data_IF_381025629044
#
_entry.id   IF_381025629044
#
_cell.length_a   1.000
_cell.length_b   1.000
_cell.length_c   1.000
_cell.angle_alpha   90.00
_cell.angle_beta   90.00
_cell.angle_gamma   90.00
#
_symmetry.space_group_name_H-M   'P 1'
#
loop_
_entity.id
_entity.type
_entity.pdbx_description
1 polymer ?
#
# COMPACT_ATOMS: atom_id res chain seq x y z
N UNK A 1 -21.02 20.89 -25.35
CA UNK A 1 -19.44 21.38 -24.82
C UNK A 1 -18.39 20.92 -25.66
N UNK A 2 -16.98 21.04 -25.98
CA UNK A 2 -16.18 20.55 -26.52
C UNK A 2 -15.87 19.22 -25.72
N UNK A 3 -15.68 18.08 -26.92
CA UNK A 3 -15.07 17.00 -26.52
C UNK A 3 -13.59 16.90 -25.88
N UNK A 4 -13.10 16.70 -25.06
CA UNK A 4 -11.99 16.43 -24.51
C UNK A 4 -11.98 15.13 -24.06
N UNK A 5 -10.69 14.34 -24.91
CA UNK A 5 -10.87 12.61 -24.27
C UNK A 5 -9.33 13.22 -23.36
N UNK A 6 -9.58 12.23 -21.99
CA UNK A 6 -8.60 11.76 -21.17
C UNK A 6 -8.18 10.25 -21.12
N UNK A 7 -7.04 10.45 -21.05
CA UNK A 7 -6.61 9.32 -20.04
C UNK A 7 -5.59 9.00 -18.46
N UNK A 8 -5.58 8.11 -18.11
CA UNK A 8 -5.05 8.41 -16.30
C UNK A 8 -3.47 8.95 -16.73
N UNK A 9 -3.28 8.99 -17.79
CA UNK A 9 -1.11 9.08 -17.66
C UNK A 9 -1.51 11.29 -17.99
N UNK A 10 -2.86 11.80 -18.22
CA UNK A 10 -3.15 13.14 -19.05
C UNK A 10 -3.48 14.09 -17.58
N UNK A 11 -2.93 15.33 -17.96
CA UNK A 11 -3.03 16.35 -16.98
C UNK A 11 -4.09 16.56 -16.83
N UNK A 12 -5.10 16.79 -15.59
CA UNK A 12 -6.42 17.68 -15.16
C UNK A 12 -6.51 18.59 -14.90
N UNK A 13 -6.00 19.38 -14.88
CA UNK A 13 -5.62 21.05 -14.53
C UNK A 13 -5.79 21.46 -16.00
N UNK A 14 -5.19 20.92 -17.26
CA UNK A 14 -5.43 21.14 -18.22
C UNK A 14 -7.03 20.97 -18.98
N UNK A 15 -7.90 20.11 -17.94
CA UNK A 15 -9.12 19.83 -18.91
C UNK A 15 -9.96 21.85 -18.86
N UNK A 16 -10.62 22.02 -19.99
CA UNK A 16 -11.71 23.24 -20.03
C UNK A 16 -12.78 23.46 -19.40
N UNK A 17 -13.17 24.60 -18.61
CA UNK A 17 -14.35 24.52 -18.19
C UNK A 17 -15.30 24.39 -19.08
N UNK A 18 -16.19 23.58 -18.51
CA UNK A 18 -17.93 23.44 -19.81
C UNK A 18 -17.53 22.27 -20.59
N UNK A 19 -15.86 21.71 -20.60
CA UNK A 19 -15.70 19.84 -21.24
C UNK A 19 -16.95 18.95 -21.26
N UNK A 20 -17.07 18.06 -22.08
CA UNK A 20 -17.19 17.00 -22.28
C UNK A 20 -16.13 16.05 -21.89
N UNK A 21 -16.43 15.32 -20.84
CA UNK A 21 -14.97 14.00 -20.56
C UNK A 21 -15.28 12.93 -21.45
N UNK A 22 -14.58 12.73 -22.47
CA UNK A 22 -14.62 11.53 -23.05
C UNK A 22 -13.39 10.78 -22.61
N UNK A 23 -13.92 9.38 -22.24
CA UNK A 23 -12.59 8.33 -21.70
C UNK A 23 -13.13 6.96 -21.91
N UNK A 24 -12.20 6.38 -22.20
CA UNK A 24 -11.51 4.38 -22.10
C UNK A 24 -12.78 3.68 -21.35
N UNK A 25 -12.68 4.57 -20.05
CA UNK A 25 -13.04 4.16 -18.52
C UNK A 25 -12.85 4.75 -17.75
N UNK A 26 -13.98 4.69 -16.62
CA UNK A 26 -14.17 5.85 -15.34
C UNK A 26 -12.66 5.23 -14.86
N UNK A 27 -12.21 6.65 -14.26
CA UNK A 27 -11.03 6.95 -13.58
C UNK A 27 -11.31 7.56 -11.91
N UNK A 28 -10.88 7.13 -11.12
CA UNK A 28 -11.16 7.98 -9.56
C UNK A 28 -10.86 8.69 -9.99
N UNK A 29 -9.79 9.07 -10.66
CA UNK A 29 -8.93 10.65 -10.97
C UNK A 29 -9.99 11.66 -11.06
N UNK A 30 -10.65 11.76 -12.27
CA UNK A 30 -11.90 11.98 -12.51
C UNK A 30 -13.03 13.03 -11.73
N UNK A 31 -13.02 12.60 -10.59
CA UNK A 31 -14.18 13.08 -9.56
C UNK A 31 -13.45 14.27 -9.60
N UNK A 32 -12.15 15.48 -9.73
CA UNK A 32 -11.85 16.28 -9.93
C UNK A 32 -12.32 17.25 -11.11
N UNK A 33 -12.63 16.58 -11.82
CA UNK A 33 -13.30 16.90 -13.16
C UNK A 33 -14.53 17.39 -13.30
N UNK A 34 -15.75 16.65 -12.09
CA UNK A 34 -16.99 16.97 -11.74
C UNK A 34 -17.58 18.07 -11.83
N UNK A 35 -16.83 19.58 -11.36
CA UNK A 35 -17.07 20.67 -11.16
C UNK A 35 -16.70 21.41 -12.45
N UNK A 36 -16.20 20.69 -13.27
CA UNK A 36 -15.61 21.59 -14.56
C UNK A 36 -16.63 20.67 -15.65
N UNK A 37 -16.63 19.53 -15.72
CA UNK A 37 -16.81 18.88 -16.73
C UNK A 37 -18.92 19.25 -16.94
N UNK A 38 -19.50 19.33 -17.78
CA UNK A 38 -20.93 19.43 -18.38
C UNK A 38 -21.47 18.05 -18.57
N UNK A 39 -20.67 16.94 -19.51
CA UNK A 39 -21.25 16.09 -19.01
C UNK A 39 -20.02 14.84 -19.28
N UNK A 40 -20.10 13.47 -19.05
CA UNK A 40 -19.09 12.55 -19.05
C UNK A 40 -19.43 11.41 -20.27
N UNK A 41 -19.03 10.93 -20.70
CA UNK A 41 -18.98 9.87 -21.81
C UNK A 41 -17.54 8.57 -22.06
N UNK A 42 -17.92 7.42 -21.57
CA UNK A 42 -17.16 6.21 -21.18
C UNK A 42 -17.19 5.13 -21.89
N UNK A 43 -16.29 4.97 -22.57
CA UNK A 43 -16.49 3.56 -23.50
C UNK A 43 -17.04 2.31 -22.76
N UNK A 44 -15.83 1.85 -21.56
CA UNK A 44 -16.82 1.13 -20.15
C UNK A 44 -17.00 1.97 -19.24
N UNK A 45 -17.72 1.06 -18.24
CA UNK A 45 -18.02 1.47 -17.11
C UNK A 45 -19.78 1.26 -16.47
N UNK A 46 -19.62 1.44 -15.15
CA UNK A 46 -21.05 0.66 -15.11
C UNK A 46 -22.21 1.71 -13.72
N UNK A 47 -23.14 1.51 -14.52
CA UNK A 47 -24.56 2.04 -13.96
C UNK A 47 -24.71 2.13 -12.06
N UNK A 48 -23.96 1.34 -11.47
CA UNK A 48 -23.45 1.17 -10.31
C UNK A 48 -22.29 1.49 -9.83
N UNK A 49 -21.36 1.95 -10.63
CA UNK A 49 -20.01 2.22 -10.56
C UNK A 49 -19.87 3.52 -9.80
N UNK A 50 -18.97 3.34 -9.10
CA UNK A 50 -18.65 4.80 -8.40
C UNK A 50 -18.57 5.98 -9.18
N UNK A 51 -17.93 6.30 -10.20
CA UNK A 51 -18.14 7.32 -11.16
C UNK A 51 -19.37 7.44 -11.23
N UNK A 52 -20.73 6.16 -11.55
CA UNK A 52 -21.87 6.70 -12.03
C UNK A 52 -22.92 7.48 -10.55
N UNK A 53 -22.29 6.86 -9.53
CA UNK A 53 -22.66 7.48 -8.27
C UNK A 53 -22.40 9.01 -8.03
N UNK A 54 -21.10 9.91 -8.60
CA UNK A 54 -20.48 11.17 -8.16
C UNK A 54 -21.18 11.59 -8.94
N UNK A 55 -21.27 11.00 -10.62
CA UNK A 55 -22.27 11.59 -11.41
C UNK A 55 -23.48 12.11 -11.33
N UNK A 56 -24.31 11.07 -10.55
CA UNK A 56 -25.61 11.25 -9.97
C UNK A 56 -25.58 12.56 -8.92
N UNK A 57 -24.97 12.04 -8.03
CA UNK A 57 -24.79 13.59 -7.10
C UNK A 57 -24.48 14.51 -8.00
N UNK A 58 -23.43 15.37 -8.26
CA UNK A 58 -23.26 16.20 -9.03
C UNK A 58 -24.27 16.69 -10.03
N UNK A 59 -24.73 15.87 -10.49
CA UNK A 59 -25.79 16.07 -12.03
C UNK A 59 -25.34 16.21 -12.86
N UNK A 60 -24.53 15.42 -13.36
CA UNK A 60 -23.34 15.58 -14.57
C UNK A 60 -24.90 14.69 -15.61
N UNK A 61 -24.90 14.97 -17.15
CA UNK A 61 -25.41 13.91 -17.81
C UNK A 61 -24.17 12.98 -17.95
N UNK A 62 -24.25 11.30 -17.83
CA UNK A 62 -23.70 10.66 -18.18
C UNK A 62 -23.78 9.16 -18.89
N UNK A 63 -22.92 9.23 -19.75
CA UNK A 63 -23.13 7.92 -20.93
C UNK A 63 -22.01 7.13 -20.51
N UNK A 64 -22.25 5.61 -19.92
CA UNK A 64 -21.66 4.63 -19.56
C UNK A 64 -21.65 3.60 -20.23
N UNK A 65 -20.54 2.76 -20.82
CA UNK A 65 -20.14 1.78 -21.63
C UNK A 65 -21.02 1.51 -23.34
N UNK A 66 -20.24 2.66 -23.45
CA UNK A 66 -20.89 3.21 -24.84
C UNK A 66 -19.77 2.91 -26.00
N UNK A 67 -18.70 1.38 -25.44
CA UNK A 67 -18.40 0.60 -26.29
C UNK A 67 -17.09 1.42 -27.54
N UNK A 68 -16.94 2.40 -27.97
CA UNK A 68 -16.97 3.28 -29.08
C UNK A 68 -16.51 4.69 -29.00
N UNK A 69 -17.18 5.28 -27.68
CA UNK A 69 -17.43 7.09 -28.22
C UNK A 69 -15.67 7.17 -28.22
N UNK A 70 -14.65 7.05 -27.20
CA UNK A 70 -13.26 7.58 -27.41
C UNK A 70 -12.55 7.11 -28.81
N UNK A 71 -12.71 6.64 -29.60
CA UNK A 71 -12.40 6.56 -31.26
C UNK A 71 -13.67 7.14 -31.83
N UNK A 72 -14.82 7.52 -31.68
CA UNK A 72 -15.76 8.17 -32.55
C UNK A 72 -16.04 9.53 -32.10
N UNK A 73 -15.95 10.05 -31.40
CA UNK A 73 -16.17 11.08 -30.90
C UNK A 73 -14.65 11.97 -31.74
N UNK A 74 -14.68 13.01 -32.53
CA UNK A 74 -12.98 13.58 -32.54
C UNK A 74 -12.75 14.53 -31.20
N UNK A 75 -11.46 14.23 -31.03
CA UNK A 75 -11.21 15.53 -30.22
C UNK A 75 -11.38 16.74 -30.47
N UNK A 76 -11.97 17.84 -29.25
CA UNK A 76 -12.31 18.64 -29.95
C UNK A 76 -13.38 19.41 -30.14
N UNK A 77 -14.54 18.30 -31.09
CA UNK A 77 -15.27 18.60 -31.82
C UNK A 77 -16.48 18.57 -30.22
N UNK A 78 -17.27 19.84 -31.25
CA UNK A 78 -18.61 20.64 -30.21
C UNK A 78 -19.65 19.50 -30.31
N UNK A 79 -19.81 18.40 -28.88
CA UNK A 79 -20.93 17.39 -28.64
C UNK A 79 -21.93 18.50 -27.79
N UNK A 80 -22.90 17.77 -28.19
CA UNK A 80 -24.65 17.77 -26.59
C UNK A 80 -24.72 16.14 -26.74
N UNK A 81 -24.74 16.12 -25.51
CA UNK A 81 -24.76 14.71 -24.74
C UNK A 81 -26.72 14.98 -24.00
N UNK A 82 -27.28 13.58 -24.85
CA UNK A 82 -28.59 13.22 -24.28
C UNK A 82 -28.56 11.89 -23.26
N UNK A 83 -28.03 12.04 -22.31
CA UNK A 83 -27.79 11.25 -20.98
C UNK A 83 -29.47 10.37 -20.84
N UNK A 84 -30.61 11.00 -21.00
CA UNK A 84 -32.06 9.96 -21.46
C UNK A 84 -31.97 9.27 -22.28
N UNK A 85 -31.90 9.82 -23.32
CA UNK A 85 -32.03 9.27 -24.57
C UNK A 85 -30.92 7.92 -24.84
N UNK A 86 -29.68 8.70 -24.12
CA UNK A 86 -28.58 7.27 -24.59
C UNK A 86 -27.88 8.16 -26.12
N UNK A 87 -28.20 9.21 -26.40
CA UNK A 87 -27.63 9.52 -27.49
C UNK A 87 -26.48 10.52 -27.59
N UNK A 88 -25.52 10.76 -28.44
CA UNK A 88 -24.07 12.17 -28.08
C UNK A 88 -24.63 13.00 -30.03
N UNK A 89 -25.09 13.72 -29.82
CA UNK A 89 -25.47 14.64 -30.91
C UNK A 89 -24.08 15.21 -31.21
N UNK A 90 -23.71 15.35 -32.23
CA UNK A 90 -22.88 16.69 -33.40
C UNK A 90 -22.92 17.52 -32.73
N UNK A 91 -22.76 18.69 -32.68
CA UNK A 91 -22.61 20.37 -32.94
C UNK A 91 -23.91 20.83 -31.19
N UNK A 92 -24.41 21.45 -31.50
CA UNK A 92 -25.04 22.14 -30.40
C UNK A 92 -26.58 21.98 -30.62
N UNK A 93 -27.32 21.24 -29.75
CA UNK A 93 -28.88 21.10 -29.91
C UNK A 93 -29.67 21.54 -29.06
N UNK A 94 -30.01 22.85 -29.35
CA UNK A 94 -30.66 23.89 -28.78
C UNK A 94 -31.88 23.23 -27.88
N UNK A 95 -32.76 22.39 -28.34
CA UNK A 95 -33.81 21.80 -27.73
C UNK A 95 -33.63 21.07 -26.76
N UNK A 96 -32.19 20.92 -26.53
CA UNK A 96 -31.98 19.57 -25.38
C UNK A 96 -31.18 20.22 -24.17
N UNK A 97 -30.99 21.54 -24.57
CA UNK A 97 -30.45 22.56 -23.21
C UNK A 97 -31.41 22.74 -22.26
N UNK A 98 -30.72 23.07 -21.03
CA UNK A 98 -31.36 23.66 -19.81
C UNK A 98 -32.95 24.50 -20.34
N UNK A 99 -33.95 23.98 -20.00
CA UNK A 99 -34.97 25.28 -19.76
C UNK A 99 -34.79 26.36 -18.35
N UNK A 100 -35.29 26.70 -18.67
CA UNK A 100 -35.65 28.07 -17.45
C UNK A 100 -36.00 27.20 -15.96
N UNK A 101 -37.04 26.38 -16.43
CA UNK A 101 -37.89 25.46 -15.21
C UNK A 101 -36.84 24.55 -14.21
N UNK A 102 -35.19 23.93 -14.91
CA UNK A 102 -33.82 23.47 -14.54
C UNK A 102 -33.71 24.47 -13.72
N UNK A 103 -33.20 25.74 -14.04
CA UNK A 103 -32.27 27.02 -13.55
C UNK A 103 -33.07 26.99 -12.02
N UNK A 104 -34.54 27.19 -12.13
CA UNK A 104 -35.27 27.69 -11.01
C UNK A 104 -35.27 26.31 -9.87
N UNK A 105 -35.28 25.02 -10.24
CA UNK A 105 -35.16 23.43 -9.76
C UNK A 105 -33.91 23.85 -8.83
N UNK A 106 -32.90 24.26 -9.42
CA UNK A 106 -31.58 24.13 -9.13
C UNK A 106 -31.12 25.37 -8.43
N UNK A 107 -31.90 25.98 -8.22
CA UNK A 107 -31.96 27.36 -7.43
C UNK A 107 -32.48 26.81 -5.88
N UNK A 108 -33.94 26.53 -6.19
CA UNK A 108 -34.73 26.30 -5.00
C UNK A 108 -34.89 24.95 -4.15
N UNK A 109 -33.87 23.96 -4.80
CA UNK A 109 -33.04 22.66 -4.32
C UNK A 109 -31.76 23.01 -3.49
N UNK A 110 -31.05 24.33 -3.88
CA UNK A 110 -29.23 24.31 -3.42
C UNK A 110 -30.42 25.73 -2.21
N UNK A 111 -30.96 26.99 -2.19
CA UNK A 111 -31.62 27.43 -1.44
C UNK A 111 -32.16 26.82 -0.10
N UNK A 112 -32.86 25.36 -0.53
CA UNK A 112 -33.34 24.24 0.90
C UNK A 112 -32.67 24.08 1.46
N UNK A 113 -31.51 23.37 1.15
CA UNK A 113 -30.51 22.98 2.20
C UNK A 113 -29.64 23.62 2.72
N UNK A 114 -29.51 24.82 2.25
CA UNK A 114 -28.37 26.37 3.06
C UNK A 114 -29.28 26.69 4.18
N UNK A 115 -30.86 26.30 3.77
CA UNK A 115 -31.38 27.44 5.19
C UNK A 115 -31.77 26.09 5.97
N UNK A 116 -31.26 24.79 5.85
CA UNK A 116 -31.09 24.09 7.01
C UNK A 116 -30.68 24.25 8.39
N UNK A 117 -31.63 24.05 9.53
CA UNK A 117 -30.69 23.92 10.66
C UNK A 117 -29.10 23.12 11.08
N UNK A 118 -29.36 21.86 10.30
CA UNK A 118 -28.42 20.81 9.89
C UNK A 118 -26.49 21.51 9.24
N UNK A 119 -27.00 22.33 8.15
CA UNK A 119 -26.52 22.76 7.23
C UNK A 119 -25.73 23.83 7.85
N UNK A 120 -26.68 25.00 8.79
CA UNK A 120 -26.19 26.19 9.14
C UNK A 120 -24.77 25.54 10.57
N UNK A 121 -24.99 24.51 11.03
CA UNK A 121 -24.44 23.85 12.03
C UNK A 121 -23.11 23.31 11.16
N UNK A 122 -23.29 22.48 10.50
CA UNK A 122 -22.01 21.92 9.80
C UNK A 122 -20.81 23.23 9.26
N UNK A 123 -21.79 24.12 8.58
CA UNK A 123 -20.81 25.48 8.29
C UNK A 123 -20.07 26.17 9.12
N UNK A 124 -20.77 26.22 10.17
CA UNK A 124 -19.85 26.79 11.41
C UNK A 124 -18.78 25.67 11.48
N UNK A 125 -19.03 24.06 11.64
CA UNK A 125 -17.56 23.23 12.19
C UNK A 125 -16.87 23.29 10.70
N UNK A 126 -17.38 23.89 9.26
CA UNK A 126 -16.48 23.93 8.24
C UNK A 126 -15.41 25.25 8.47
N UNK A 127 -16.01 26.29 8.63
CA UNK A 127 -14.93 27.66 8.57
C UNK A 127 -14.31 27.69 9.64
N UNK A 128 -14.44 26.38 11.13
CA UNK A 128 -13.17 26.22 12.00
C UNK A 128 -11.92 24.96 11.15
N UNK A 129 -12.31 24.56 10.19
CA UNK A 129 -11.87 23.47 9.59
C UNK A 129 -10.42 23.96 8.61
N UNK A 130 -9.38 23.91 8.90
CA UNK A 130 -8.48 24.14 8.01
C UNK A 130 -8.00 23.51 6.52
N UNK A 131 -8.66 23.69 5.29
CA UNK A 131 -8.42 23.40 4.17
C UNK A 131 -7.41 22.28 3.57
N UNK A 132 -7.45 20.84 3.17
CA UNK A 132 -6.35 20.25 2.60
C UNK A 132 -6.57 20.69 0.72
N UNK A 133 -5.71 21.82 0.62
CA UNK A 133 -5.52 21.94 -0.52
C UNK A 133 -4.40 21.32 -1.64
N UNK A 134 -2.81 20.41 -1.16
CA UNK A 134 -2.59 19.77 -1.70
C UNK A 134 -2.79 18.06 -1.74
N UNK A 135 -3.73 18.27 -2.60
CA UNK A 135 -4.80 17.07 -2.50
C UNK A 135 -3.73 15.81 -3.47
N UNK A 136 -3.39 16.41 -4.17
CA UNK A 136 -2.33 14.91 -5.47
C UNK A 136 -0.77 15.73 -5.02
N UNK A 137 0.07 14.56 -5.09
CA UNK A 137 1.26 14.76 -5.13
C UNK A 137 2.15 14.46 -6.20
N UNK A 138 1.50 13.97 -7.24
CA UNK A 138 1.87 14.13 -8.89
C UNK A 138 1.44 15.35 -9.28
N UNK A 139 0.69 16.31 -8.95
CA UNK A 139 0.35 17.52 -9.56
C UNK A 139 1.61 18.41 -9.83
N UNK A 140 2.23 19.37 -10.75
CA UNK A 140 2.46 20.23 -11.26
C UNK A 140 2.63 21.66 -9.72
N UNK A 141 1.38 21.48 -9.04
CA UNK A 141 1.14 22.30 -8.25
C UNK A 141 1.41 21.52 -6.94
N UNK A 142 1.91 20.56 -6.74
CA UNK A 142 2.47 20.24 -4.73
C UNK A 142 3.81 20.54 -4.85
N UNK A 143 3.74 22.06 -4.09
CA UNK A 143 4.90 22.53 -4.18
C UNK A 143 5.11 23.14 -2.72
N UNK A 144 6.17 23.29 -2.15
CA UNK A 144 6.27 24.22 -0.91
C UNK A 144 5.22 25.80 -1.21
N UNK A 145 5.85 26.15 -2.23
CA UNK A 145 5.23 27.55 -2.40
C UNK A 145 3.64 27.42 -2.15
N UNK A 146 2.67 26.56 -2.94
CA UNK A 146 1.41 26.28 -2.95
C UNK A 146 0.30 25.95 -1.87
N UNK A 147 1.39 25.47 -0.05
CA UNK A 147 0.68 25.38 0.86
C UNK A 147 0.44 26.95 1.46
N UNK A 148 -1.16 26.52 1.85
CA UNK A 148 -2.05 27.69 1.92
C UNK A 148 -2.46 27.57 3.25
N UNK A 149 -2.18 26.49 3.80
CA UNK A 149 -2.72 26.25 5.41
C UNK A 149 -1.69 25.30 5.98
N UNK A 150 -1.71 24.79 7.35
CA UNK A 150 -1.11 23.89 8.26
C UNK A 150 -1.40 22.45 7.78
N UNK A 151 -2.07 22.42 6.87
CA UNK A 151 -2.62 20.99 6.67
C UNK A 151 -1.81 20.45 5.42
N UNK A 152 -1.89 21.52 4.41
CA UNK A 152 -0.87 21.94 3.59
C UNK A 152 0.63 21.35 3.61
N UNK A 153 1.03 22.14 4.58
CA UNK A 153 2.26 21.67 5.02
C UNK A 153 2.20 20.67 5.55
N UNK A 154 1.62 20.12 6.39
CA UNK A 154 1.82 18.53 7.08
C UNK A 154 1.90 18.13 5.68
N UNK A 155 0.97 17.87 5.36
CA UNK A 155 0.88 16.73 3.74
C UNK A 155 2.19 16.69 3.12
N UNK A 156 2.89 17.93 2.69
CA UNK A 156 3.19 18.23 1.58
C UNK A 156 5.06 18.27 2.33
N UNK A 157 5.50 18.02 3.93
CA UNK A 157 5.98 17.45 4.49
C UNK A 157 6.07 16.00 4.71
N UNK A 158 5.08 15.51 4.81
CA UNK A 158 4.70 14.16 5.16
C UNK A 158 5.01 13.08 3.37
N UNK A 159 4.66 14.08 2.62
CA UNK A 159 4.81 13.07 1.44
C UNK A 159 6.11 13.42 0.76
N UNK A 160 7.00 14.52 0.84
CA UNK A 160 8.01 14.82 0.81
C UNK A 160 9.42 13.68 1.40
N UNK A 161 9.10 13.92 3.08
CA UNK A 161 9.55 13.21 3.66
C UNK A 161 9.53 11.16 3.39
N UNK A 162 8.63 10.81 2.87
CA UNK A 162 8.35 9.75 2.40
C UNK A 162 8.90 9.40 0.81
N UNK A 163 8.48 10.37 0.31
CA UNK A 163 9.61 10.57 -1.40
C UNK A 163 10.82 10.44 -0.84
N UNK A 164 11.55 10.90 0.06
CA UNK A 164 13.07 11.05 0.20
C UNK A 164 13.67 9.57 1.05
N UNK A 165 12.68 9.43 1.96
CA UNK A 165 12.85 7.72 2.48
C UNK A 165 13.07 6.57 1.68
N UNK A 166 12.37 7.06 0.90
CA UNK A 166 12.09 5.72 -0.64
C UNK A 166 13.83 5.70 -1.68
N UNK A 167 13.61 7.17 -1.81
CA UNK A 167 15.07 7.71 -3.00
C UNK A 167 16.26 7.03 -2.17
N UNK A 168 16.42 7.16 -0.31
CA UNK A 168 17.42 7.05 -0.09
C UNK A 168 18.02 5.08 -0.26
N UNK A 169 16.88 4.39 -0.43
CA UNK A 169 17.37 3.23 -1.20
C UNK A 169 18.14 3.33 -2.54
N UNK A 170 17.73 3.96 -3.14
CA UNK A 170 18.35 4.07 -4.65
C UNK A 170 19.46 5.11 -4.68
N UNK A 171 19.74 6.27 -3.63
CA UNK A 171 20.71 7.20 -3.97
C UNK A 171 21.99 6.23 -2.85
N UNK A 172 22.38 5.05 -2.40
CA UNK A 172 23.04 4.90 -1.43
C UNK A 172 24.69 5.33 -1.40
N UNK A 173 25.11 5.89 -2.58
CA UNK A 173 26.40 6.89 -2.70
C UNK A 173 26.08 7.95 -2.02
N UNK A 174 24.83 9.33 -1.78
CA UNK A 174 25.04 10.01 -1.61
C UNK A 174 24.94 10.20 0.44
N UNK A 175 24.24 9.22 1.07
CA UNK A 175 24.41 9.01 2.37
C UNK A 175 25.64 8.56 2.88
N UNK A 176 27.09 8.77 2.36
CA UNK A 176 27.90 8.81 3.39
C UNK A 176 28.80 9.55 4.19
N UNK A 177 27.73 9.19 6.00
CA UNK A 177 27.93 9.81 6.70
C UNK A 177 26.39 9.90 7.79
N UNK A 178 25.59 9.52 6.52
CA UNK A 178 24.24 9.98 7.74
C UNK A 178 23.26 7.95 7.93
N UNK A 179 23.97 7.39 7.49
CA UNK A 179 23.62 5.76 7.60
C UNK A 179 25.07 5.10 7.64
N UNK A 180 24.50 3.85 8.84
CA UNK A 180 25.46 2.89 8.77
C UNK A 180 25.41 1.62 8.86
N UNK A 181 26.01 0.98 7.84
CA UNK A 181 25.69 -0.56 7.59
C UNK A 181 25.30 -1.24 8.97
N UNK A 182 24.91 -2.46 9.51
CA UNK A 182 24.62 -3.03 10.54
C UNK A 182 25.77 -4.04 10.01
N UNK A 183 26.62 -4.31 11.15
CA UNK A 183 27.69 -5.22 10.62
C UNK A 183 27.51 -6.47 11.43
N UNK A 184 26.64 -7.00 11.04
CA UNK A 184 25.85 -8.65 11.03
C UNK A 184 25.72 -9.35 9.83
N UNK A 185 25.88 -10.93 10.24
CA UNK A 185 25.84 -11.56 8.87
C UNK A 185 24.26 -11.78 8.54
N UNK A 186 24.02 -10.97 8.17
CA UNK A 186 22.66 -11.52 7.63
C UNK A 186 22.18 -11.20 5.97
N UNK A 187 21.73 -12.30 5.36
CA UNK A 187 21.15 -12.42 4.07
C UNK A 187 20.76 -11.09 3.22
N UNK A 188 20.76 -9.36 3.66
CA UNK A 188 20.69 -8.27 3.47
C UNK A 188 21.49 -7.34 4.07
N UNK A 189 21.59 -6.30 3.29
CA UNK A 189 22.83 -5.26 3.60
C UNK A 189 21.61 -3.91 4.41
N UNK A 190 22.03 -4.41 5.72
CA UNK A 190 20.91 -3.23 6.52
C UNK A 190 21.94 -1.95 6.71
N UNK A 191 20.91 -0.70 6.64
CA UNK A 191 21.64 0.63 7.08
C UNK A 191 21.04 0.85 8.01
N UNK A 192 21.24 1.46 8.95
CA UNK A 192 21.03 2.06 9.93
C UNK A 192 21.24 4.15 9.93
N UNK A 193 19.58 4.64 9.78
CA UNK A 193 20.03 6.15 10.00
C UNK A 193 19.43 6.36 11.34
N UNK A 194 19.97 6.86 12.32
CA UNK A 194 20.07 7.85 13.85
C UNK A 194 19.13 8.63 13.60
N UNK A 195 18.22 8.85 14.28
CA UNK A 195 17.04 10.10 14.26
C UNK A 195 17.89 10.95 15.31
N UNK A 196 18.72 10.03 16.11
CA UNK A 196 18.90 10.81 18.01
C UNK A 196 18.04 9.38 19.17
N UNK A 197 19.74 9.29 19.63
CA UNK A 197 19.25 8.22 20.93
C UNK A 197 19.24 6.67 20.38
N UNK A 198 19.53 6.28 19.23
CA UNK A 198 19.18 5.08 18.09
C UNK A 198 20.54 4.31 18.68
N UNK A 199 21.39 5.27 18.53
CA UNK A 199 23.15 4.62 18.89
C UNK A 199 23.29 4.82 20.83
N UNK A 200 23.94 4.13 20.91
CA UNK A 200 24.82 4.19 22.34
C UNK A 200 26.30 5.52 22.42
N UNK A 201 26.86 5.44 20.78
CA UNK A 201 27.90 5.66 20.97
C UNK A 201 27.62 5.85 19.14
N UNK A 202 28.37 7.52 18.72
CA UNK A 202 28.67 7.90 17.32
C UNK A 202 29.19 6.72 16.73
N UNK A 203 28.82 6.72 15.38
CA UNK A 203 29.27 5.28 14.70
C UNK A 203 30.82 5.54 13.95
N UNK A 204 31.95 4.94 14.32
CA UNK A 204 33.10 5.28 13.51
C UNK A 204 33.45 4.29 12.85
N UNK A 205 33.44 4.72 10.87
CA UNK A 205 33.90 3.74 10.58
C UNK A 205 33.16 3.23 8.98
N UNK A 206 31.68 4.02 9.52
CA UNK A 206 30.48 3.39 8.54
C UNK A 206 30.04 1.78 8.96
N UNK A 207 30.17 1.28 10.12
CA UNK A 207 29.68 0.09 10.47
C UNK A 207 29.00 0.17 12.15
N UNK A 208 27.73 -0.41 12.33
CA UNK A 208 27.57 0.04 13.69
C UNK A 208 27.34 -1.77 14.02
N UNK A 209 27.65 -2.13 15.16
CA UNK A 209 27.73 -3.84 15.60
C UNK A 209 25.99 -3.50 16.57
N UNK A 210 25.31 -4.74 16.54
CA UNK A 210 24.29 -4.90 17.26
C UNK A 210 24.19 -4.29 18.99
N UNK A 211 25.46 -4.26 19.79
CA UNK A 211 25.57 -4.07 21.01
C UNK A 211 25.74 -2.80 20.68
N UNK A 212 25.81 -1.86 19.90
CA UNK A 212 25.63 -0.56 20.14
C UNK A 212 24.56 0.73 19.53
N UNK A 213 23.44 -0.40 19.87
CA UNK A 213 22.17 -0.17 19.33
C UNK A 213 21.73 0.40 20.19
N UNK A 214 21.03 1.15 20.65
CA UNK A 214 20.20 1.70 22.28
C UNK A 214 18.80 1.84 21.97
N UNK A 215 17.83 1.39 20.66
CA UNK A 215 17.03 1.93 20.36
C UNK A 215 16.12 0.58 21.04
N UNK A 216 15.40 0.37 22.18
CA UNK A 216 14.60 -0.26 22.53
C UNK A 216 14.24 -1.19 21.46
N UNK A 217 12.98 -0.57 21.28
CA UNK A 217 12.17 -1.44 19.63
C UNK A 217 13.29 -2.14 18.62
N UNK A 218 14.17 -1.40 18.14
CA UNK A 218 14.61 -2.14 17.17
C UNK A 218 15.58 -3.24 17.82
N UNK A 219 16.76 -3.23 18.61
CA UNK A 219 16.71 -3.96 19.32
C UNK A 219 15.77 -5.25 19.31
N UNK A 220 14.60 -5.18 19.83
CA UNK A 220 13.55 -6.34 20.13
C UNK A 220 13.68 -6.76 18.63
N UNK A 221 13.32 -6.38 17.54
CA UNK A 221 13.27 -6.64 16.36
C UNK A 221 14.33 -7.53 15.85
N UNK A 222 15.49 -6.78 16.08
CA UNK A 222 17.24 -7.93 15.57
C UNK A 222 16.92 -9.08 16.55
N UNK A 223 16.93 -9.13 17.56
CA UNK A 223 16.19 -10.18 18.97
C UNK A 223 15.73 -11.13 18.11
N UNK A 224 14.68 -11.02 17.53
CA UNK A 224 13.75 -11.55 16.98
C UNK A 224 14.36 -12.14 15.19
N UNK A 225 14.71 -11.32 15.13
CA UNK A 225 15.47 -11.49 13.69
C UNK A 225 16.61 -12.79 13.83
N UNK A 226 17.63 -12.52 15.01
CA UNK A 226 18.81 -13.23 14.94
C UNK A 226 18.25 -14.79 16.27
N UNK A 227 17.19 -15.08 16.45
CA UNK A 227 16.27 -16.20 17.32
C UNK A 227 17.69 -17.42 16.46
N UNK A 228 17.56 -18.32 17.49
CA UNK A 228 19.23 -19.31 17.35
C UNK A 228 17.96 -20.02 16.62
N UNK A 229 16.92 -20.58 16.68
CA UNK A 229 16.17 -21.66 16.03
C UNK A 229 15.75 -21.57 14.28
N UNK A 230 15.96 -20.18 14.39
CA UNK A 230 15.88 -19.80 12.52
C UNK A 230 16.70 -19.56 11.74
N UNK A 231 17.48 -20.46 10.42
CA UNK A 231 18.20 -21.07 9.96
C UNK A 231 18.76 -19.54 9.47
N UNK A 232 20.24 -19.21 9.52
CA UNK A 232 20.58 -17.87 9.00
C UNK A 232 21.34 -17.89 7.25
N UNK A 233 20.80 -19.57 6.96
CA UNK A 233 21.68 -19.86 5.46
C UNK A 233 21.02 -20.28 4.47
N UNK A 234 21.00 -19.93 3.45
CA UNK A 234 20.41 -20.80 2.17
C UNK A 234 19.22 -20.82 1.79
N UNK A 235 18.77 -20.94 0.87
CA UNK A 235 17.25 -21.13 0.10
C UNK A 235 17.17 -23.20 0.92
N UNK A 236 16.43 -23.49 1.67
CA UNK A 236 15.94 -24.61 1.57
C UNK A 236 15.75 -24.85 0.42
N UNK A 237 16.51 -26.45 0.06
CA UNK A 237 16.26 -26.97 -1.34
C UNK A 237 14.80 -26.90 -2.14
N UNK A 238 15.50 -25.54 -3.13
CA UNK A 238 14.26 -25.57 -4.33
C UNK A 238 14.16 -26.49 -4.95
N UNK A 239 12.97 -27.30 -5.24
CA UNK A 239 12.37 -27.81 -5.92
C UNK A 239 13.45 -27.14 -7.30
N UNK A 240 14.06 -28.79 -8.09
CA UNK A 240 14.78 -28.17 -9.27
C UNK A 240 13.91 -27.36 -10.40
N UNK A 241 12.66 -27.39 -10.70
CA UNK A 241 11.97 -26.30 -11.45
C UNK A 241 12.35 -25.05 -10.78
N UNK A 242 12.48 -24.52 -9.58
CA UNK A 242 12.60 -23.37 -9.21
C UNK A 242 13.95 -22.88 -9.33
N UNK A 243 14.90 -23.49 -8.95
CA UNK A 243 16.18 -23.44 -9.47
C UNK A 243 16.63 -23.54 -10.73
N UNK A 244 15.99 -23.64 -11.89
CA UNK A 244 15.77 -23.67 -13.13
C UNK A 244 15.33 -22.49 -13.66
N UNK A 245 14.40 -22.22 -13.27
CA UNK A 245 13.59 -20.51 -13.81
C UNK A 245 14.74 -19.84 -13.31
N UNK A 246 14.70 -19.63 -11.99
CA UNK A 246 15.99 -18.33 -11.35
C UNK A 246 17.35 -18.61 -12.34
N UNK A 247 17.64 -19.48 -12.48
CA UNK A 247 18.92 -19.67 -13.58
C UNK A 247 18.87 -19.68 -15.27
N UNK A 248 17.20 -19.77 -15.66
CA UNK A 248 17.12 -19.26 -17.34
C UNK A 248 16.99 -17.68 -17.14
N UNK A 249 16.55 -17.22 -15.83
CA UNK A 249 16.55 -15.48 -15.92
C UNK A 249 18.05 -15.18 -15.93
N UNK A 250 18.65 -15.85 -14.92
CA UNK A 250 20.16 -14.93 -14.93
C UNK A 250 20.85 -15.05 -16.29
N UNK A 251 20.62 -16.18 -17.38
CA UNK A 251 20.79 -16.39 -18.70
C UNK A 251 20.43 -15.20 -19.83
N UNK A 252 19.64 -14.51 -19.46
CA UNK A 252 18.78 -13.50 -19.97
C UNK A 252 19.08 -12.53 -19.48
N UNK A 253 19.54 -12.16 -18.24
CA UNK A 253 20.06 -10.80 -17.88
C UNK A 253 21.39 -10.23 -18.07
N UNK A 254 21.76 -9.00 -18.07
CA UNK A 254 23.43 -8.32 -18.28
C UNK A 254 23.73 -8.35 -17.21
N UNK A 255 25.29 -8.84 -17.11
CA UNK A 255 26.35 -8.58 -15.94
C UNK A 255 25.73 -6.87 -14.97
N UNK A 256 25.03 -6.02 -15.35
CA UNK A 256 24.94 -4.87 -14.74
C UNK A 256 23.91 -4.88 -13.94
N UNK A 257 22.85 -5.97 -14.23
CA UNK A 257 21.59 -5.92 -13.36
C UNK A 257 21.89 -7.30 -11.73
N UNK A 258 22.66 -7.63 -11.61
CA UNK A 258 22.89 -8.32 -10.70
C UNK A 258 22.86 -7.77 -9.83
N UNK A 259 22.88 -6.72 -9.28
CA UNK A 259 22.59 -5.63 -8.10
C UNK A 259 21.30 -5.95 -7.51
N UNK A 260 20.41 -6.26 -7.97
CA UNK A 260 18.64 -6.48 -7.81
C UNK A 260 18.32 -7.69 -6.44
N UNK A 261 19.52 -8.50 -6.03
CA UNK A 261 19.65 -9.37 -4.88
C UNK A 261 19.54 -9.10 -3.77
N UNK A 262 20.50 -7.89 -3.72
CA UNK A 262 20.71 -6.98 -2.07
C UNK A 262 20.24 -5.36 -2.65
N UNK A 263 18.78 -5.55 -2.68
CA UNK A 263 18.11 -4.21 -2.56
C UNK A 263 18.50 -4.08 -0.59
N UNK A 264 19.07 -2.45 -0.56
CA UNK A 264 19.33 -2.36 0.85
C UNK A 264 18.11 -1.99 1.51
N UNK A 265 18.57 -2.66 2.86
CA UNK A 265 17.12 -2.82 3.88
C UNK A 265 17.19 -1.23 4.86
N UNK A 266 16.40 -0.54 5.18
CA UNK A 266 16.73 0.38 6.08
C UNK A 266 16.18 0.03 7.17
N UNK A 267 15.97 1.17 8.59
CA UNK A 267 16.44 0.96 9.85
C UNK A 267 16.26 2.21 10.39
N UNK A 268 15.41 3.31 9.95
CA UNK A 268 15.29 4.58 10.92
C UNK A 268 14.85 4.01 12.20
N UNK A 269 15.99 4.94 13.44
CA UNK A 269 15.61 4.59 14.88
C UNK A 269 16.07 5.56 15.45
N UNK A 270 14.72 6.07 16.71
CA UNK A 270 15.53 6.59 17.81
C UNK A 270 15.43 5.84 18.93
N UNK A 271 15.14 6.41 20.28
CA UNK A 271 15.92 5.46 21.71
C UNK A 271 14.55 4.90 21.92
N UNK A 272 12.99 5.19 21.20
CA UNK A 272 12.03 4.68 21.23
C UNK A 272 10.96 4.51 19.97
N UNK A 273 11.57 4.70 18.97
CA UNK A 273 11.00 4.58 17.51
C UNK A 273 11.73 3.69 16.48
N UNK A 274 10.92 2.74 15.49
CA UNK A 274 11.88 2.30 14.71
C UNK A 274 11.15 2.50 13.33
N UNK A 275 11.53 2.40 12.10
CA UNK A 275 10.66 2.50 10.89
C UNK A 275 11.44 1.27 9.99
N UNK A 276 11.34 -0.03 10.38
CA UNK A 276 11.86 -0.98 9.45
C UNK A 276 11.98 -0.89 8.06
N UNK A 277 12.28 -0.62 7.17
CA UNK A 277 12.20 -1.19 5.56
C UNK A 277 13.22 -1.96 4.84
N UNK A 278 12.23 -3.55 4.67
CA UNK A 278 12.62 -4.41 4.29
C UNK A 278 12.09 -4.34 2.70
N UNK A 279 13.23 -4.46 1.44
CA UNK A 279 13.38 -5.13 0.42
C UNK A 279 14.19 -6.22 0.08
N UNK A 280 13.41 -7.16 -0.14
CA UNK A 280 14.55 -8.60 -0.45
C UNK A 280 13.70 -8.86 -1.96
N UNK A 281 14.61 -8.75 -2.77
CA UNK A 281 13.89 -9.13 -4.11
C UNK A 281 12.80 -8.69 -4.64
N UNK A 282 11.77 -9.76 -4.01
CA UNK A 282 10.43 -9.46 -4.78
C UNK A 282 9.94 -9.45 -3.48
N UNK A 283 9.86 -9.65 -2.35
CA UNK A 283 9.27 -9.02 -0.99
C UNK A 283 9.76 -7.76 -0.52
N UNK A 284 8.35 -7.00 0.24
CA UNK A 284 8.27 -5.64 0.90
C UNK A 284 7.62 -5.74 1.49
N UNK A 285 8.38 -5.31 3.36
CA UNK A 285 8.07 -5.49 4.27
C UNK A 285 8.30 -4.11 5.17
N UNK A 286 7.22 -3.24 5.87
CA UNK A 286 7.70 -2.34 6.94
C UNK A 286 6.99 -2.48 7.95
N UNK A 287 7.79 -2.61 8.72
CA UNK A 287 7.24 -2.56 10.44
C UNK A 287 7.61 -0.93 10.93
N UNK A 288 6.82 0.12 11.20
CA UNK A 288 6.91 1.32 11.88
C UNK A 288 6.14 0.77 13.16
N UNK A 289 6.92 1.25 14.38
CA UNK A 289 6.94 1.66 15.43
C UNK A 289 7.55 2.70 16.29
N UNK A 290 6.18 2.87 17.38
CA UNK A 290 6.71 3.66 18.70
C UNK A 290 6.56 3.00 19.74
N UNK A 291 7.44 3.26 20.77
CA UNK A 291 7.39 2.84 22.17
C UNK A 291 8.03 3.21 23.35
N UNK A 292 6.87 4.11 23.88
CA UNK A 292 7.28 4.98 24.69
C UNK A 292 6.84 4.57 26.20
N UNK A 293 6.76 5.29 26.99
CA UNK A 293 6.29 5.15 28.42
C UNK A 293 4.58 5.31 28.39
N UNK A 294 4.09 6.37 27.88
CA UNK A 294 2.53 6.52 27.33
C UNK A 294 2.03 5.54 26.45
N UNK A 295 1.35 4.52 27.10
CA UNK A 295 0.63 3.31 26.48
C UNK A 295 -0.31 4.19 25.47
N UNK A 296 -0.89 4.87 25.42
CA UNK A 296 -1.96 5.71 24.59
C UNK A 296 -1.09 6.03 22.97
N UNK A 297 -0.07 6.13 23.40
CA UNK A 297 1.39 6.44 22.19
C UNK A 297 1.68 5.41 21.64
N UNK A 298 1.76 4.44 22.16
CA UNK A 298 2.42 3.05 21.83
C UNK A 298 1.44 1.76 20.18
N UNK A 299 2.46 1.82 19.48
CA UNK A 299 1.94 1.08 18.12
C UNK A 299 2.66 0.35 17.63
N UNK A 300 2.36 -0.45 16.85
CA UNK A 300 3.01 -1.11 15.86
C UNK A 300 2.38 -1.27 14.18
N UNK A 301 2.77 -0.80 13.44
CA UNK A 301 2.14 -0.90 12.10
C UNK A 301 2.94 -2.40 11.28
N UNK A 302 2.46 -3.18 10.76
CA UNK A 302 2.85 -4.01 9.84
C UNK A 302 2.34 -4.29 8.19
N UNK A 303 3.54 -3.96 7.24
CA UNK A 303 2.75 -4.13 6.04
C UNK A 303 3.68 -4.92 5.33
N UNK A 304 3.13 -6.06 4.45
CA UNK A 304 4.22 -7.18 4.46
C UNK A 304 3.17 -7.36 2.54
N UNK A 305 4.09 -7.75 1.64
CA UNK A 305 3.63 -8.08 0.07
C UNK A 305 4.69 -8.36 -0.47
N UNK A 306 3.95 -9.24 -1.63
CA UNK A 306 4.96 -9.99 -2.77
C UNK A 306 5.54 -10.78 -2.71
N UNK A 307 6.25 -11.36 -2.87
CA UNK A 307 7.22 -12.80 -3.59
C UNK A 307 7.57 -13.14 -4.94
N UNK A 308 8.61 -14.36 -4.95
CA UNK A 308 8.80 -14.61 -6.15
C UNK A 308 8.08 -15.70 -6.70
N UNK A 309 7.19 -16.47 -5.55
CA UNK A 309 6.24 -17.58 -6.17
C UNK A 309 5.40 -16.96 -6.83
N UNK A 310 3.84 -17.74 -7.71
CA UNK A 310 3.04 -17.33 -8.11
C UNK A 310 1.82 -17.02 -7.13
N UNK A 311 0.85 -16.52 -8.40
CA UNK A 311 -0.25 -15.11 -6.81
C UNK A 311 -0.79 -16.38 -5.60
N UNK A 312 -0.91 -17.57 -6.23
CA UNK A 312 -1.76 -18.04 -5.51
C UNK A 312 -0.86 -18.69 -3.79
N UNK A 313 0.24 -18.93 -4.28
CA UNK A 313 1.29 -19.30 -2.83
C UNK A 313 1.19 -18.15 -2.03
N UNK A 314 1.59 -16.29 -2.78
CA UNK A 314 2.05 -15.38 -2.38
C UNK A 314 0.84 -15.08 -1.36
N UNK A 315 -0.18 -15.08 -1.87
CA UNK A 315 -1.97 -15.05 -0.68
C UNK A 315 -1.77 -15.96 0.24
N UNK A 316 -1.31 -17.61 0.03
CA UNK A 316 -1.31 -18.32 0.62
C UNK A 316 -0.49 -17.86 1.88
N UNK A 317 0.48 -17.56 1.71
CA UNK A 317 1.82 -17.09 2.96
C UNK A 317 1.28 -16.04 3.19
N UNK A 318 0.70 -15.04 3.33
CA UNK A 318 -0.55 -13.64 3.59
C UNK A 318 -1.02 -13.83 4.39
N UNK A 319 -1.88 -15.39 4.06
CA UNK A 319 -3.26 -15.87 5.53
C UNK A 319 -2.58 -16.18 6.49
N UNK A 320 -1.37 -16.88 6.27
CA UNK A 320 -0.78 -17.68 7.16
C UNK A 320 -0.14 -16.26 8.32
N UNK A 321 0.79 -15.34 7.44
CA UNK A 321 1.05 -14.28 8.36
C UNK A 321 -0.18 -13.48 9.05
N UNK A 322 -1.28 -13.20 8.36
CA UNK A 322 -2.31 -12.55 9.25
C UNK A 322 -2.77 -13.76 10.34
N UNK A 323 -3.40 -15.37 9.91
CA UNK A 323 -3.31 -15.51 10.69
C UNK A 323 -2.77 -15.38 12.51
N UNK A 324 -1.25 -15.61 12.26
CA UNK A 324 -0.11 -15.71 13.61
C UNK A 324 -0.65 -13.98 13.81
N UNK A 325 -0.83 -13.32 12.96
CA UNK A 325 -0.81 -11.76 13.41
C UNK A 325 -2.09 -11.37 14.65
N UNK A 326 -3.33 -12.42 13.87
CA UNK A 326 -4.56 -12.14 14.80
C UNK A 326 -4.87 -12.70 15.29
N UNK A 327 -3.59 -13.95 16.30
CA UNK A 327 -3.55 -14.89 17.38
C UNK A 327 -2.74 -13.68 18.65
N UNK A 328 -1.57 -12.79 18.03
CA UNK A 328 -1.07 -12.00 18.59
C UNK A 328 -1.58 -10.48 19.10
N UNK A 329 -3.03 -10.70 18.61
CA UNK A 329 -4.29 -9.63 18.70
C UNK A 329 -3.95 -8.47 18.00
N UNK A 330 -3.62 -8.40 16.72
CA UNK A 330 -3.73 -7.34 15.70
C UNK A 330 -4.40 -7.20 14.93
N UNK A 331 -5.37 -6.06 14.97
CA UNK A 331 -6.13 -5.41 13.76
C UNK A 331 -5.23 -5.79 12.51
N UNK A 332 -6.03 -6.74 11.56
CA UNK A 332 -5.59 -7.22 10.45
C UNK A 332 -6.51 -7.45 9.38
N UNK A 333 -6.49 -6.31 8.21
CA UNK A 333 -6.39 -6.47 6.78
C UNK A 333 -5.53 -7.25 5.73
N UNK A 334 -6.32 -7.73 4.96
CA UNK A 334 -5.93 -8.18 3.75
C UNK A 334 -6.20 -7.67 2.90
N UNK A 335 -5.42 -7.50 1.66
CA UNK A 335 -5.60 -6.99 0.55
C UNK A 335 -5.07 -7.34 -0.89
N UNK A 336 -5.20 -8.67 -1.80
CA UNK A 336 -4.57 -9.28 -2.72
C UNK A 336 -3.22 -10.35 -1.93
N UNK A 337 -2.00 -9.54 -1.85
CA UNK A 337 -0.77 -10.53 -2.23
C UNK A 337 -0.41 -9.39 -1.24
N UNK A 338 -1.50 -8.67 -0.03
CA UNK A 338 -0.62 -7.57 0.83
C UNK A 338 -1.13 -8.13 2.10
N UNK A 339 -0.98 -7.84 3.23
CA UNK A 339 -1.14 -7.85 4.52
C UNK A 339 -0.83 -6.20 5.42
N UNK A 340 -2.03 -5.70 5.89
CA UNK A 340 -1.76 -4.61 6.90
C UNK A 340 -1.99 -4.82 8.36
N UNK A 341 -1.43 -4.67 9.09
CA UNK A 341 -1.70 -5.17 10.26
C UNK A 341 -1.20 -3.99 11.58
N UNK A 342 -2.02 -4.00 12.45
CA UNK A 342 -1.89 -2.70 13.71
C UNK A 342 -2.09 -3.58 15.16
N UNK A 343 -1.13 -3.30 15.80
CA UNK A 343 -1.29 -2.73 17.60
C UNK A 343 -1.15 -1.75 18.28
N UNK A 344 -2.02 -1.64 18.81
CA UNK A 344 -2.29 0.19 19.32
C UNK A 344 -2.71 -0.03 20.78
N UNK A 345 -1.66 1.46 21.30
CA UNK A 345 -2.69 1.40 23.07
C UNK A 345 -1.95 -0.04 23.89
N UNK A 346 -0.85 -0.44 23.89
CA UNK A 346 -0.32 -1.78 24.61
C UNK A 346 0.41 -1.06 25.26
N UNK A 347 0.87 -1.48 26.12
CA UNK A 347 2.23 -1.09 27.41
C UNK A 347 3.74 -1.57 26.65
N UNK A 348 4.63 -0.90 26.89
CA UNK A 348 5.98 -0.94 26.43
C UNK A 348 6.26 -2.35 26.48
N UNK A 349 6.49 -3.35 27.56
CA UNK A 349 6.96 -4.44 27.24
C UNK A 349 6.02 -5.41 26.28
N UNK A 350 4.74 -5.10 26.22
CA UNK A 350 4.33 -5.78 25.12
C UNK A 350 4.02 -5.27 23.85
N UNK A 351 4.85 -3.79 23.84
CA UNK A 351 5.16 -3.61 22.32
C UNK A 351 6.57 -4.20 21.82
N UNK A 352 7.40 -4.28 22.67
CA UNK A 352 8.94 -5.38 23.20
C UNK A 352 9.02 -7.07 22.59
N UNK A 353 7.75 -7.16 23.49
CA UNK A 353 7.43 -8.75 23.05
C UNK A 353 7.29 -8.73 22.21
N UNK A 354 6.00 -8.23 20.96
CA UNK A 354 5.79 -8.52 20.03
C UNK A 354 7.03 -8.46 18.52
N UNK A 355 7.40 -6.96 18.89
CA UNK A 355 8.78 -6.70 17.98
C UNK A 355 9.50 -7.97 17.69
N UNK A 356 10.08 -8.28 19.06
CA UNK A 356 11.01 -9.57 18.94
C UNK A 356 10.13 -10.82 17.99
N UNK A 357 8.79 -11.24 18.16
CA UNK A 357 8.08 -11.89 17.33
C UNK A 357 7.87 -11.42 16.13
N UNK A 358 7.78 -10.19 15.55
CA UNK A 358 7.98 -9.79 14.03
C UNK A 358 9.23 -10.28 13.45
N UNK A 359 10.18 -9.81 14.47
CA UNK A 359 11.61 -9.73 13.66
C UNK A 359 11.32 -11.21 13.48
N UNK A 360 11.46 -12.37 14.01
CA UNK A 360 11.05 -13.81 13.75
C UNK A 360 10.24 -14.10 12.66
N UNK A 361 9.08 -13.53 12.83
CA UNK A 361 8.14 -13.72 11.36
C UNK A 361 8.73 -13.25 10.57
N UNK A 362 9.37 -12.39 10.14
CA UNK A 362 10.11 -11.72 8.90
C UNK A 362 10.99 -12.17 8.34
N UNK A 363 11.88 -13.13 9.20
CA UNK A 363 12.76 -13.99 8.91
C UNK A 363 12.08 -15.45 8.56
N UNK A 364 11.41 -16.01 9.18
CA UNK A 364 10.70 -17.23 9.38
C UNK A 364 9.82 -17.19 7.70
N UNK A 365 9.34 -16.01 7.21
CA UNK A 365 8.08 -16.14 5.83
C UNK A 365 8.79 -15.20 5.14
N UNK A 366 10.34 -15.31 5.27
CA UNK A 366 11.06 -14.53 3.89
C UNK A 366 11.08 -15.11 2.51
N UNK A 367 11.05 -16.82 2.66
CA UNK A 367 10.76 -17.52 1.30
C UNK A 367 10.17 -18.44 1.70
N UNK A 368 9.23 -18.27 2.40
CA UNK A 368 8.32 -19.00 2.41
C UNK A 368 6.92 -19.23 1.42
N UNK A 369 6.99 -18.34 0.42
CA UNK A 369 6.11 -18.38 -0.60
C UNK A 369 5.98 -19.44 -1.47
N UNK A 370 7.34 -19.87 -1.75
CA UNK A 370 7.67 -21.44 -2.67
C UNK A 370 7.00 -22.57 -1.45
N UNK A 371 7.22 -22.67 -0.80
CA UNK A 371 6.69 -23.43 0.32
C UNK A 371 5.18 -23.91 0.39
N UNK A 372 4.47 -22.80 -0.08
CA UNK A 372 2.74 -22.58 0.50
C UNK A 372 1.98 -23.41 -0.90
N UNK A 373 2.24 -24.53 -1.01
CA UNK A 373 1.47 -25.54 -2.39
C UNK A 373 0.38 -25.71 -2.00
N UNK A 374 -0.33 -25.90 -0.56
CA UNK A 374 -1.51 -26.13 -0.45
C UNK A 374 -2.30 -25.39 0.74
N UNK A 375 -3.58 -25.27 1.00
CA UNK A 375 -3.82 -24.90 2.21
C UNK A 375 -3.49 -25.54 3.45
N UNK A 376 -3.94 -26.49 3.49
CA UNK A 376 -2.71 -27.42 5.03
C UNK A 376 -1.74 -27.06 5.10
N UNK A 377 -0.55 -26.73 4.08
CA UNK A 377 0.41 -26.43 4.62
C UNK A 377 0.53 -24.82 5.18
N UNK A 378 -0.88 -24.01 5.33
CA UNK A 378 -0.94 -22.72 5.64
C UNK A 378 -0.66 -23.00 7.34
N UNK A 379 -1.56 -23.98 7.46
CA UNK A 379 -2.07 -24.41 8.81
C UNK A 379 -1.10 -24.76 9.22
N UNK A 380 0.36 -25.80 8.80
CA UNK A 380 1.22 -26.23 9.24
C UNK A 380 2.40 -25.07 9.35
N UNK A 381 2.35 -23.94 9.25
CA UNK A 381 3.20 -22.97 8.93
C UNK A 381 2.66 -22.13 10.13
N UNK A 382 1.88 -21.82 10.12
CA UNK A 382 1.10 -21.36 11.40
C UNK A 382 1.19 -21.89 12.95
N UNK A 383 1.38 -23.17 12.77
CA UNK A 383 1.40 -23.99 13.95
C UNK A 383 2.50 -24.31 14.38
N UNK A 384 3.56 -24.28 13.16
CA UNK A 384 5.04 -24.23 13.24
C UNK A 384 5.42 -23.25 14.18
N UNK A 385 5.01 -21.28 13.36
CA UNK A 385 5.50 -20.97 13.99
C UNK A 385 4.77 -20.47 15.98
N UNK A 386 3.33 -20.51 15.46
CA UNK A 386 3.59 -20.42 17.01
C UNK A 386 3.51 -20.86 18.08
N UNK A 387 4.15 -22.31 17.61
CA UNK A 387 4.91 -23.28 18.40
C UNK A 387 6.19 -22.83 18.92
N UNK A 388 6.61 -21.83 17.85
CA UNK A 388 8.32 -21.47 18.19
C UNK A 388 9.37 -22.58 17.21
N UNK A 389 8.93 -23.92 16.85
CA UNK A 389 9.39 -24.53 15.93
C UNK A 389 9.83 -23.72 14.40
N UNK A 390 10.55 -23.16 14.11
CA UNK A 390 11.06 -22.18 13.28
C UNK A 390 11.94 -23.03 12.28
N UNK A 391 12.41 -24.34 13.03
CA UNK A 391 13.52 -25.48 11.80
C UNK A 391 12.49 -26.06 10.81
N UNK A 392 11.09 -25.54 11.63
CA UNK A 392 9.96 -27.04 11.00
C UNK A 392 11.05 -28.48 11.06
N UNK A 393 10.96 -28.89 12.40
CA UNK A 393 11.66 -30.45 12.52
C UNK A 393 10.19 -31.36 13.22
N UNK A 394 9.25 -30.86 12.96
CA UNK A 394 7.86 -31.17 13.11
C UNK A 394 6.80 -31.10 11.75
N UNK A 395 7.47 -31.18 10.79
CA UNK A 395 6.41 -31.08 9.77
C UNK A 395 6.77 -32.91 8.92
N UNK A 396 7.95 -33.50 9.26
CA UNK A 396 7.96 -34.87 8.69
C UNK A 396 7.81 -35.92 9.10
N UNK A 397 6.69 -35.42 10.78
CA UNK A 397 6.15 -36.35 11.51
C UNK A 397 4.35 -36.13 10.96
N UNK A 398 3.78 -36.88 10.16
CA UNK A 398 2.26 -37.26 10.22
C UNK A 398 2.01 -37.85 11.13
N UNK A 399 1.13 -37.47 12.07
CA UNK A 399 0.23 -38.27 13.36
C UNK A 399 0.19 -39.43 12.51
N UNK A 400 0.00 -41.06 12.92
CA UNK A 400 -0.71 -41.14 12.29
C UNK A 400 -2.13 -41.28 12.64
N UNK A 401 -3.43 -41.12 11.14
CA UNK A 401 -4.73 -41.16 11.51
C UNK A 401 -5.32 -42.39 12.48
N UNK A 402 -6.05 -41.58 13.57
CA UNK A 402 -6.42 -42.96 14.45
C UNK A 402 -7.58 -43.45 13.48
N UNK A 403 -7.59 -44.41 12.99
CA UNK A 403 -8.79 -44.98 12.12
C UNK A 403 -8.69 -46.25 11.57
N UNK A 404 -7.17 -46.63 11.67
CA UNK A 404 -6.93 -47.93 10.29
C UNK A 404 -6.81 -49.04 11.30
N UNK A 405 -7.73 -49.54 12.09
CA UNK A 405 -7.13 -51.10 12.30
C UNK A 405 -7.25 -51.81 10.84
N UNK A 406 -6.25 -52.87 10.60
CA UNK A 406 -5.76 -53.51 10.20
C UNK A 406 -6.70 -54.71 10.32
N UNK A 407 -7.50 -55.16 9.70
CA UNK A 407 -8.38 -56.37 9.26
C UNK A 407 -7.87 -57.36 8.77
N UNK A 408 -6.75 -57.87 9.69
CA UNK A 408 -6.38 -59.36 9.30
C UNK A 408 -7.42 -60.38 9.04
N UNK A 409 -7.63 -60.78 8.03
CA UNK A 409 -8.86 -61.63 7.69
C UNK A 409 -7.03 -63.13 7.20
N UNK A 410 -7.18 -64.34 8.23
CA UNK A 410 -6.69 -65.05 7.96
C UNK A 410 -7.60 -66.04 7.32
N UNK A 411 -7.34 -66.59 5.88
CA UNK A 411 -7.38 -67.97 5.53
C UNK A 411 -6.98 -68.39 4.33
#
# INVERSE_FOLDING_TARGET
GPAVHMTDDEDLDAFPEGGILVARRSSPRFVRLMTRARAIVTDAGSTTGHMASLARECRIPTLLNTGKAFQTIPRGCLITVDASSGIVYQGEVPDLLKTEADEAWEEEVSSHRQHTPGYRQLKKVVDLVAPLNLTDPSSSTFTADHCQTPHDIARYVHEKSYQEMFQLGDNVGDLRGASFQLDVFLPVDLYIIDLGGGLKSPAKGGKVKPSQVASAPFSAILKGMFHKKIPRFGPRTMDLGGLLSVMMRHATTSPEQDSSFRDPCYALISDNYVNYTARVGYHFSVVDTYCGNTTNKNYITLVFKGGAADYVRRVRRIRAIADILKEYGFSVRITHDMVNARLSKAPREEILQHLEKLGSLLQFFRQMDAAMTSDDSVRVFVKAFLRGDYGLECVGEEEPIPGQTDGGGNT
#
